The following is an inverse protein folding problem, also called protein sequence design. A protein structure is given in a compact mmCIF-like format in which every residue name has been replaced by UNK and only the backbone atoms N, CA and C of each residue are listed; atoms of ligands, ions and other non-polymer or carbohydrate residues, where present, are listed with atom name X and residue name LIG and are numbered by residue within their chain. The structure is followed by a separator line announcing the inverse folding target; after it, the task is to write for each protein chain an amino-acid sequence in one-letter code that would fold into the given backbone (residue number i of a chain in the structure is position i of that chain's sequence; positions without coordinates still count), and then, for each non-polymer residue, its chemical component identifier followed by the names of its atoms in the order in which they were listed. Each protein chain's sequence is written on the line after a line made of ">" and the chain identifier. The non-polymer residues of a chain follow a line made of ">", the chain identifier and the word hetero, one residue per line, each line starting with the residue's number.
data_IF_568418046527
#
_entry.id   IF_568418046527
#
_cell.length_a   1.000
_cell.length_b   1.000
_cell.length_c   1.000
_cell.angle_alpha   90.00
_cell.angle_beta   90.00
_cell.angle_gamma   90.00
#
_symmetry.space_group_name_H-M   'P 1'
#
loop_
_entity.id
_entity.type
_entity.pdbx_description
1 polymer ?
#
# COMPACT_ATOMS: atom_id res chain seq x y z
N UNK A 1 -3.92 21.19 -30.05
CA UNK A 1 -5.16 21.99 -29.25
C UNK A 1 -4.97 22.60 -27.88
N UNK A 2 -5.48 24.09 -28.12
CA UNK A 2 -4.96 24.86 -26.98
C UNK A 2 -5.89 24.50 -25.40
N UNK A 3 -6.00 24.16 -24.94
CA UNK A 3 -6.85 23.93 -23.83
C UNK A 3 -6.78 25.27 -23.33
N UNK A 4 -8.41 25.52 -23.39
CA UNK A 4 -8.62 27.01 -22.51
C UNK A 4 -8.19 26.63 -21.14
N UNK A 5 -7.78 27.93 -20.48
CA UNK A 5 -7.09 28.12 -19.29
C UNK A 5 -8.16 27.83 -18.06
N UNK A 6 -9.49 27.73 -18.09
CA UNK A 6 -10.69 27.69 -17.94
C UNK A 6 -10.82 25.98 -17.53
N UNK A 7 -10.81 24.80 -18.60
CA UNK A 7 -11.11 23.99 -18.24
C UNK A 7 -9.84 23.53 -17.57
N UNK A 8 -8.92 23.19 -17.71
CA UNK A 8 -7.38 23.25 -17.17
C UNK A 8 -7.18 22.83 -15.71
N UNK A 9 -7.90 24.11 -14.76
CA UNK A 9 -8.20 24.52 -13.66
C UNK A 9 -9.40 23.39 -13.05
N UNK A 10 -10.36 23.49 -13.85
CA UNK A 10 -11.59 22.49 -13.30
C UNK A 10 -11.18 21.41 -13.19
N UNK A 11 -10.58 20.47 -14.25
CA UNK A 11 -9.57 19.36 -14.52
C UNK A 11 -8.88 19.29 -12.82
N UNK A 12 -7.68 20.17 -13.14
CA UNK A 12 -6.91 20.01 -12.25
C UNK A 12 -7.44 19.57 -10.71
N UNK A 13 -8.18 20.56 -10.48
CA UNK A 13 -8.71 20.27 -9.22
C UNK A 13 -9.91 19.31 -8.35
N UNK A 14 -10.49 18.40 -10.03
CA UNK A 14 -11.25 17.27 -9.96
C UNK A 14 -10.48 16.14 -9.63
N UNK A 15 -9.22 16.28 -9.90
CA UNK A 15 -7.63 15.28 -9.60
C UNK A 15 -7.24 15.46 -8.19
N UNK A 16 -6.80 16.68 -7.87
CA UNK A 16 -6.29 17.03 -6.42
C UNK A 16 -7.39 17.05 -5.36
N UNK A 17 -8.19 17.85 -5.14
CA UNK A 17 -8.98 17.58 -4.34
C UNK A 17 -9.07 15.98 -3.89
N UNK A 18 -9.76 14.96 -4.42
CA UNK A 18 -9.57 13.64 -4.09
C UNK A 18 -8.58 13.17 -3.40
N UNK A 19 -7.45 13.61 -4.44
CA UNK A 19 -6.16 12.82 -3.98
C UNK A 19 -5.55 13.49 -2.90
N UNK A 20 -5.80 14.39 -2.27
CA UNK A 20 -5.40 15.24 -1.02
C UNK A 20 -6.52 14.46 -0.21
N UNK A 21 -8.03 15.07 -0.02
CA UNK A 21 -8.68 14.17 0.86
C UNK A 21 -7.95 12.47 1.15
N UNK A 22 -8.10 11.55 0.25
CA UNK A 22 -7.40 10.59 0.35
C UNK A 22 -6.04 10.38 0.96
N UNK A 23 -5.01 11.44 1.07
CA UNK A 23 -4.09 11.58 1.62
C UNK A 23 -3.89 11.74 2.85
N UNK A 24 -4.98 12.64 3.14
CA UNK A 24 -5.45 13.07 4.91
C UNK A 24 -5.83 12.06 5.77
N UNK A 25 -6.79 11.39 5.03
CA UNK A 25 -7.15 9.98 4.98
C UNK A 25 -6.61 8.98 5.74
N UNK A 26 -5.52 8.65 4.85
CA UNK A 26 -4.70 7.45 5.06
C UNK A 26 -3.59 8.30 6.24
N UNK A 27 -3.18 9.45 6.58
CA UNK A 27 -2.34 9.82 7.34
C UNK A 27 -3.28 9.85 8.70
N UNK A 28 -4.43 10.17 8.81
CA UNK A 28 -5.19 10.10 9.98
C UNK A 28 -5.38 8.55 10.56
N UNK A 29 -5.49 7.65 9.56
CA UNK A 29 -5.44 6.35 9.88
C UNK A 29 -4.22 5.86 10.41
N UNK A 30 -3.02 6.31 9.98
CA UNK A 30 -1.98 5.79 10.37
C UNK A 30 -1.47 6.08 11.47
N UNK A 31 -1.92 7.46 12.14
CA UNK A 31 -2.12 7.95 13.23
C UNK A 31 -2.61 7.00 14.78
N UNK A 32 -3.84 6.71 14.09
CA UNK A 32 -4.51 6.10 14.97
C UNK A 32 -4.60 4.85 15.21
N UNK A 33 -3.64 3.71 13.61
CA UNK A 33 -3.32 2.83 13.80
C UNK A 33 -2.26 2.73 14.77
N UNK A 34 -1.16 3.46 15.17
CA UNK A 34 -0.25 3.98 15.57
C UNK A 34 -0.25 4.12 17.11
N UNK A 35 -1.67 4.46 17.94
CA UNK A 35 -2.37 4.63 18.53
C UNK A 35 -2.51 3.56 19.26
N UNK A 36 -3.13 2.78 18.51
CA UNK A 36 -3.78 1.43 18.97
C UNK A 36 -2.78 0.21 19.35
N UNK A 37 -1.68 0.84 18.17
CA UNK A 37 -0.55 -0.39 18.73
C UNK A 37 0.30 -0.15 19.78
N UNK A 38 0.36 1.22 19.98
CA UNK A 38 1.14 1.77 21.07
C UNK A 38 0.70 1.14 22.40
N UNK A 39 -0.84 1.19 22.50
CA UNK A 39 -1.55 1.40 23.81
C UNK A 39 -1.95 -0.18 24.15
N UNK A 40 -1.69 -1.35 23.45
CA UNK A 40 -2.31 -2.73 23.07
C UNK A 40 -0.90 -3.94 23.11
N UNK A 41 -0.07 -3.11 22.83
CA UNK A 41 0.99 -3.92 22.89
C UNK A 41 2.45 -4.14 23.37
N UNK A 42 3.54 -4.80 24.09
CA UNK A 42 4.44 -4.50 24.71
C UNK A 42 5.81 -3.80 24.48
N UNK A 43 6.49 -3.38 25.47
CA UNK A 43 7.42 -2.15 24.04
C UNK A 43 8.44 -3.08 23.32
N UNK A 44 8.70 -4.53 23.47
CA UNK A 44 9.26 -5.10 22.78
C UNK A 44 8.56 -5.71 21.58
N UNK A 45 7.49 -5.74 21.44
CA UNK A 45 6.51 -6.44 20.52
C UNK A 45 6.42 -4.83 19.31
N UNK A 46 6.69 -3.46 20.27
CA UNK A 46 6.64 -2.55 19.18
C UNK A 46 7.93 -1.97 18.76
N UNK A 47 8.89 -2.41 19.43
CA UNK A 47 10.04 -2.07 18.97
C UNK A 47 10.32 -3.43 17.72
N UNK A 48 9.80 -4.54 17.73
CA UNK A 48 9.99 -5.82 16.63
C UNK A 48 9.23 -4.68 15.25
N UNK A 49 8.13 -3.93 15.46
CA UNK A 49 7.21 -3.37 14.42
C UNK A 49 8.11 -2.61 13.67
N UNK A 50 8.77 -1.51 14.58
CA UNK A 50 9.46 -0.69 14.16
C UNK A 50 10.92 -0.75 13.26
N UNK A 51 12.07 -1.95 13.71
CA UNK A 51 12.70 -2.61 13.21
C UNK A 51 12.14 -3.58 11.53
N UNK A 52 10.78 -4.30 11.71
CA UNK A 52 10.13 -4.24 9.98
C UNK A 52 9.82 -3.47 9.56
N UNK A 53 9.81 -2.00 9.65
CA UNK A 53 9.31 -1.12 8.99
C UNK A 53 9.85 -0.70 7.60
N UNK A 54 11.25 -1.08 7.10
CA UNK A 54 12.14 -0.96 6.01
C UNK A 54 11.49 -1.71 5.48
N UNK A 55 11.04 -3.23 5.64
CA UNK A 55 10.44 -4.15 4.69
C UNK A 55 9.06 -3.53 4.39
N UNK A 56 8.31 -3.05 5.15
CA UNK A 56 7.03 -2.52 4.49
C UNK A 56 6.88 -1.60 3.59
N UNK A 57 8.31 -0.43 3.89
CA UNK A 57 8.67 0.56 2.80
C UNK A 57 8.83 0.19 1.80
N UNK A 58 10.02 -1.29 1.64
CA UNK A 58 10.35 -1.53 0.76
C UNK A 58 9.18 -2.23 -0.49
N UNK A 59 8.26 -2.94 0.36
CA UNK A 59 7.10 -3.06 -0.86
C UNK A 59 5.96 -1.97 -1.09
N UNK A 60 6.70 -1.27 -0.30
CA UNK A 60 5.44 0.28 -0.95
C UNK A 60 6.34 0.56 -2.38
N UNK A 61 7.63 0.91 -2.11
CA UNK A 61 8.37 1.40 -2.78
C UNK A 61 8.52 0.96 -4.45
N UNK A 62 8.61 -0.43 -4.33
CA UNK A 62 7.81 -1.53 -5.11
C UNK A 62 6.56 -0.81 -6.20
N UNK A 63 5.24 -0.58 -5.18
CA UNK A 63 4.45 -0.59 -5.75
C UNK A 63 4.61 0.91 -6.28
N UNK A 64 4.71 2.27 -5.87
CA UNK A 64 4.81 3.37 -6.71
C UNK A 64 5.87 2.60 -7.88
N UNK A 65 6.76 2.32 -7.79
CA UNK A 65 7.78 1.97 -8.95
C UNK A 65 6.92 1.77 -10.33
N UNK A 66 6.20 0.74 -10.00
CA UNK A 66 5.26 0.24 -11.02
C UNK A 66 4.26 0.77 -11.12
N UNK A 67 3.37 1.01 -10.12
CA UNK A 67 2.08 1.98 -10.61
C UNK A 67 2.19 3.59 -11.05
N UNK A 68 3.33 4.34 -10.86
CA UNK A 68 3.51 5.25 -11.52
C UNK A 68 4.09 5.08 -12.94
N UNK A 69 5.35 4.07 -13.15
CA UNK A 69 5.47 3.87 -14.54
C UNK A 69 4.31 3.17 -15.50
N UNK A 70 3.70 2.47 -14.64
CA UNK A 70 2.73 2.03 -15.56
C UNK A 70 1.52 3.30 -15.80
N UNK A 71 1.15 3.64 -14.82
CA UNK A 71 0.22 4.78 -15.02
C UNK A 71 0.22 5.72 -16.16
N UNK A 72 1.53 6.03 -16.50
CA UNK A 72 2.28 6.82 -17.45
C UNK A 72 2.18 6.27 -18.59
N UNK A 73 2.26 5.22 -19.18
CA UNK A 73 1.95 4.30 -19.97
C UNK A 73 0.63 4.01 -20.78
N UNK A 74 -0.09 3.77 -19.75
CA UNK A 74 -1.48 3.73 -19.79
C UNK A 74 -2.21 4.92 -20.14
N UNK A 75 -2.03 6.27 -19.52
CA UNK A 75 -2.51 7.51 -19.79
C UNK A 75 -2.16 7.79 -20.81
N UNK A 76 -1.15 7.37 -21.78
CA UNK A 76 -0.12 8.06 -22.90
C UNK A 76 -1.48 7.21 -24.05
N UNK A 77 -1.15 5.90 -23.59
CA UNK A 77 -2.19 4.66 -25.02
C UNK A 77 -3.47 5.30 -24.92
N UNK A 78 -4.32 5.64 -24.21
CA UNK A 78 -5.68 6.00 -23.64
C UNK A 78 -5.66 7.20 -24.60
N UNK A 79 -4.43 8.47 -24.33
CA UNK A 79 -4.89 9.78 -25.16
C UNK A 79 -4.65 9.47 -26.29
N UNK A 80 -3.78 8.62 -26.82
CA UNK A 80 -3.70 8.08 -28.28
C UNK A 80 -5.06 7.29 -28.88
N UNK A 81 -5.91 6.94 -28.02
CA UNK A 81 -6.97 5.98 -28.72
C UNK A 81 -6.50 5.08 -27.88
N UNK A 82 -5.49 4.29 -28.29
CA UNK A 82 -4.88 3.26 -28.16
C UNK A 82 -5.59 2.12 -27.16
N UNK A 83 -7.16 2.07 -26.39
CA UNK A 83 -7.50 1.40 -25.62
C UNK A 83 -7.06 -0.22 -25.17
N UNK A 84 -7.14 -1.33 -26.32
CA UNK A 84 -6.34 -2.71 -26.13
C UNK A 84 -5.21 -2.86 -25.79
N UNK A 85 -4.38 -1.38 -26.48
CA UNK A 85 -2.85 -1.60 -25.88
C UNK A 85 -2.68 -1.25 -24.49
N UNK A 86 -3.52 -0.08 -24.03
CA UNK A 86 -3.71 0.19 -22.81
C UNK A 86 -3.86 -0.76 -21.78
N UNK A 87 -5.07 -1.29 -22.27
CA UNK A 87 -5.25 -3.24 -20.99
C UNK A 87 -4.12 -4.24 -21.60
N UNK A 88 -3.90 -4.55 -22.54
CA UNK A 88 -2.66 -4.71 -22.63
C UNK A 88 -1.07 -4.62 -21.42
N UNK A 89 -0.62 -3.56 -21.52
CA UNK A 89 -0.16 -2.38 -21.00
C UNK A 89 -0.22 -3.11 -19.07
N UNK A 90 -1.76 -2.69 -18.75
CA UNK A 90 -2.60 -3.03 -17.33
C UNK A 90 -2.31 -4.39 -17.14
N UNK A 91 -2.67 -5.09 -17.93
CA UNK A 91 -2.39 -7.18 -17.64
C UNK A 91 -1.26 -7.11 -17.39
N UNK A 92 -0.21 -6.67 -18.11
CA UNK A 92 1.24 -7.49 -18.02
C UNK A 92 2.00 -7.03 -16.56
N UNK A 93 1.00 -5.66 -16.11
CA UNK A 93 1.91 -4.70 -15.16
C UNK A 93 1.26 -5.55 -14.12
N UNK A 94 0.43 -6.06 -14.09
CA UNK A 94 -0.74 -6.93 -12.84
C UNK A 94 0.03 -8.10 -12.78
N UNK A 95 -0.01 -8.97 -13.66
CA UNK A 95 0.99 -10.20 -13.89
C UNK A 95 2.06 -10.02 -13.51
N UNK A 96 3.49 -9.20 -13.57
CA UNK A 96 4.41 -8.93 -13.17
C UNK A 96 4.37 -8.59 -11.54
N UNK A 97 3.32 -7.94 -11.47
CA UNK A 97 3.69 -7.51 -9.82
C UNK A 97 2.83 -8.74 -8.53
N UNK A 98 2.15 -9.22 -9.58
CA UNK A 98 1.59 -10.85 -8.79
C UNK A 98 2.84 -11.80 -8.61
N UNK A 99 4.30 -11.95 -9.64
CA UNK A 99 4.75 -12.62 -9.97
C UNK A 99 6.14 -12.28 -9.02
N UNK A 100 6.21 -10.82 -8.73
CA UNK A 100 7.06 -10.03 -8.07
C UNK A 100 6.88 -10.38 -6.56
N UNK A 101 5.46 -10.33 -6.18
CA UNK A 101 5.38 -10.39 -5.50
C UNK A 101 5.03 -11.86 -4.13
N UNK A 102 4.37 -12.51 -5.27
CA UNK A 102 5.17 -14.06 -5.02
C UNK A 102 6.62 -14.70 -4.79
N UNK A 103 7.54 -14.20 -5.57
CA UNK A 103 9.11 -14.01 -5.19
C UNK A 103 9.27 -13.63 -4.32
N UNK A 104 8.94 -12.61 -3.89
CA UNK A 104 9.16 -11.96 -2.45
C UNK A 104 8.79 -12.32 -1.47
N UNK A 105 7.53 -13.00 -1.49
CA UNK A 105 6.99 -14.18 -0.09
C UNK A 105 7.81 -15.42 0.33
N UNK A 106 8.23 -15.87 -0.72
CA UNK A 106 8.80 -16.82 -1.20
C UNK A 106 10.43 -16.53 -0.52
N UNK A 107 11.50 -15.49 -0.67
CA UNK A 107 12.49 -15.32 -0.73
C UNK A 107 12.34 -15.05 1.25
N UNK A 108 11.43 -13.90 1.48
CA UNK A 108 11.11 -13.46 2.81
C UNK A 108 10.83 -14.59 3.85
N UNK A 109 10.02 -15.64 3.56
CA UNK A 109 9.80 -16.75 3.82
C UNK A 109 10.44 -17.54 4.43
N UNK A 110 11.45 -18.44 3.32
CA UNK A 110 12.92 -18.74 2.89
C UNK A 110 13.82 -18.70 4.08
N UNK A 111 14.23 -17.18 3.90
CA UNK A 111 15.17 -16.36 4.68
C UNK A 111 14.45 -15.87 5.67
N UNK A 112 13.39 -15.88 6.57
CA UNK A 112 13.14 -14.91 7.55
C UNK A 112 13.86 -14.88 8.83
N UNK A 113 14.63 -15.64 9.18
CA UNK A 113 15.75 -15.10 10.21
C UNK A 113 16.79 -14.19 10.01
N UNK A 114 17.65 -15.10 8.45
CA UNK A 114 18.64 -14.05 8.53
C UNK A 114 17.72 -12.70 7.97
N UNK A 115 16.70 -12.13 7.59
CA UNK A 115 16.29 -10.88 7.05
C UNK A 115 15.87 -9.92 8.17
N UNK A 116 15.50 -11.03 8.90
CA UNK A 116 14.85 -10.06 10.22
C UNK A 116 16.23 -9.51 10.80
N UNK A 117 17.21 -10.24 11.32
CA UNK A 117 18.47 -10.26 11.78
C UNK A 117 19.08 -8.63 10.51
N UNK A 118 18.86 -9.24 9.41
CA UNK A 118 19.64 -8.32 8.50
C UNK A 118 19.32 -6.46 8.78
N UNK A 119 17.44 -6.58 9.37
CA UNK A 119 16.70 -5.67 9.74
C UNK A 119 16.93 -5.04 10.89
N UNK A 120 17.80 -5.37 11.64
CA UNK A 120 18.78 -4.89 13.04
C UNK A 120 17.91 -5.64 14.25
N UNK A 121 16.80 -7.23 14.21
CA UNK A 121 16.68 -7.89 15.31
C UNK A 121 17.73 -8.82 15.86
N UNK A 122 17.50 -8.22 17.41
CA UNK A 122 18.70 -8.99 18.01
C UNK A 122 17.49 -10.07 18.90
N UNK A 123 18.50 -11.05 19.86
CA UNK A 123 17.90 -12.22 20.04
C UNK A 123 16.66 -12.04 21.21
N UNK A 124 17.21 -10.84 21.81
CA UNK A 124 15.20 -10.77 22.89
C UNK A 124 14.10 -10.12 21.73
N UNK A 125 14.44 -9.34 20.10
CA UNK A 125 13.42 -8.96 19.57
C UNK A 125 12.94 -10.12 18.03
N UNK A 126 13.68 -10.73 18.16
CA UNK A 126 13.77 -11.92 16.96
C UNK A 126 12.77 -12.91 16.52
N UNK A 127 11.75 -13.23 17.75
CA UNK A 127 10.86 -14.07 17.68
C UNK A 127 9.27 -13.04 17.31
N UNK A 128 9.83 -12.01 17.97
CA UNK A 128 8.43 -10.73 17.53
C UNK A 128 8.91 -10.35 15.88
N UNK A 129 9.75 -9.93 15.57
CA UNK A 129 10.38 -9.68 14.45
C UNK A 129 9.78 -10.75 13.12
N UNK A 130 10.53 -12.08 13.40
CA UNK A 130 10.06 -12.79 13.04
C UNK A 130 8.40 -13.29 12.58
N UNK A 131 8.01 -13.04 13.54
CA UNK A 131 6.03 -13.53 13.46
C UNK A 131 5.42 -11.90 12.87
N UNK A 132 5.83 -10.80 12.66
CA UNK A 132 5.47 -9.49 12.23
C UNK A 132 5.27 -9.98 10.77
N UNK A 133 7.32 -9.88 10.26
CA UNK A 133 7.49 -10.19 8.77
C UNK A 133 6.82 -11.25 8.19
N UNK A 134 6.63 -12.70 8.56
CA UNK A 134 6.03 -13.70 8.58
C UNK A 134 4.72 -13.58 8.17
N UNK A 135 3.62 -13.02 9.31
CA UNK A 135 2.56 -12.28 9.12
C UNK A 135 1.93 -11.79 7.78
N UNK A 136 3.09 -11.21 7.40
CA UNK A 136 3.12 -9.13 6.55
C UNK A 136 3.56 -10.03 4.82
N UNK A 137 4.31 -10.89 5.37
CA UNK A 137 4.83 -11.37 3.99
C UNK A 137 3.83 -12.08 2.86
N UNK A 138 2.59 -12.82 3.05
CA UNK A 138 1.67 -13.39 2.53
C UNK A 138 0.55 -12.79 1.69
N UNK A 139 0.65 -11.04 2.35
CA UNK A 139 -0.29 -10.41 1.77
C UNK A 139 0.88 -9.34 1.15
N UNK A 140 1.92 -9.34 0.97
CA UNK A 140 2.36 -8.17 -0.08
C UNK A 140 1.83 -8.05 -0.77
N UNK A 141 1.52 -9.36 -1.85
CA UNK A 141 0.98 -8.86 -3.10
C UNK A 141 -0.30 -7.94 -3.07
N UNK A 142 -1.26 -8.51 -2.06
CA UNK A 142 -2.88 -7.55 -1.98
C UNK A 142 -2.04 -6.20 -1.30
N UNK A 143 -0.96 -5.86 -0.69
CA UNK A 143 0.04 -4.18 -0.47
C UNK A 143 0.09 -3.67 -1.82
N UNK A 144 1.00 -4.23 -2.81
CA UNK A 144 1.65 -3.94 -3.80
C UNK A 144 0.83 -3.55 -4.92
N UNK A 145 -0.32 -4.41 -4.57
CA UNK A 145 -1.53 -4.28 -5.73
C UNK A 145 -2.50 -2.87 -5.52
N UNK A 146 -2.88 -3.30 -4.26
CA UNK A 146 -3.65 -2.26 -4.07
C UNK A 146 -3.25 -0.53 -4.32
N UNK A 147 -2.07 -0.45 -3.71
CA UNK A 147 -1.66 1.26 -4.40
C UNK A 147 -1.31 1.17 -5.85
N UNK A 148 -0.84 0.34 -6.81
CA UNK A 148 -1.22 0.35 -7.97
C UNK A 148 -2.81 0.06 -8.95
N UNK A 149 -3.32 -0.41 -7.99
CA UNK A 149 -5.18 -0.29 -8.51
C UNK A 149 -5.30 1.52 -8.34
N UNK A 150 -5.22 1.74 -7.58
CA UNK A 150 -5.75 3.09 -6.74
C UNK A 150 -4.92 4.00 -8.12
N UNK A 151 -3.55 4.10 -8.85
CA UNK A 151 -3.06 4.68 -9.59
C UNK A 151 -4.04 4.69 -10.01
N UNK A 152 -4.28 3.65 -11.06
CA UNK A 152 -4.50 3.09 -12.52
C UNK A 152 -6.29 3.83 -12.65
N UNK A 153 -6.99 3.68 -11.17
CA UNK A 153 -7.94 4.18 -11.21
C UNK A 153 -8.27 5.85 -11.89
N UNK A 154 -7.33 6.25 -11.10
CA UNK A 154 -7.24 7.69 -11.14
C UNK A 154 -6.94 7.90 -12.71
N UNK A 155 -5.97 7.20 -13.00
CA UNK A 155 -5.74 7.60 -14.76
C UNK A 155 -6.60 7.09 -15.49
N UNK A 156 -7.11 6.53 -15.22
CA UNK A 156 -8.72 5.83 -16.28
C UNK A 156 -9.58 6.95 -15.78
N UNK A 157 -9.28 8.15 -15.12
CA UNK A 157 -10.41 9.50 -14.91
C UNK A 157 -11.27 9.38 -13.83
N UNK A 158 -11.02 8.25 -12.99
CA UNK A 158 -12.23 8.15 -11.66
C UNK A 158 -11.40 8.42 -10.32
N UNK A 159 -11.05 9.89 -10.28
CA UNK A 159 -10.52 10.29 -9.19
C UNK A 159 -11.30 10.03 -7.74
N UNK A 160 -12.65 9.93 -7.71
CA UNK A 160 -13.53 9.99 -7.07
C UNK A 160 -13.47 8.53 -6.11
N UNK A 161 -13.59 7.41 -7.50
CA UNK A 161 -14.02 6.37 -7.10
C UNK A 161 -12.40 5.84 -6.32
N UNK A 162 -11.04 6.52 -6.91
CA UNK A 162 -9.99 5.93 -6.04
C UNK A 162 -10.00 6.42 -4.85
N UNK A 163 -10.41 7.68 -4.21
CA UNK A 163 -10.75 8.09 -3.25
C UNK A 163 -11.65 6.99 -2.26
N UNK A 164 -12.96 6.94 -2.70
CA UNK A 164 -13.87 5.71 -1.99
C UNK A 164 -13.18 4.62 -1.77
N UNK A 165 -12.43 4.03 -2.67
CA UNK A 165 -11.77 3.07 -2.35
C UNK A 165 -10.67 3.05 -1.35
N UNK A 166 -9.79 3.86 -1.46
CA UNK A 166 -8.86 3.81 -0.17
C UNK A 166 -9.52 4.54 1.51
N UNK A 167 -10.60 5.62 1.48
CA UNK A 167 -11.56 5.72 2.15
C UNK A 167 -11.99 4.69 3.25
N UNK A 168 -12.51 3.75 2.27
CA UNK A 168 -13.56 2.42 2.95
C UNK A 168 -12.65 1.51 3.22
N UNK A 169 -11.13 1.35 2.64
CA UNK A 169 -10.04 0.63 3.49
C UNK A 169 -9.85 0.94 4.63
N UNK A 170 -9.52 2.29 4.92
CA UNK A 170 -8.98 2.75 5.89
C UNK A 170 -9.61 2.87 7.21
N UNK A 171 -11.32 3.19 6.55
CA UNK A 171 -12.03 2.64 7.67
C UNK A 171 -12.52 1.32 8.14
N UNK A 172 -12.23 0.90 7.50
CA UNK A 172 -12.43 -0.94 7.37
C UNK A 172 -11.68 -1.12 9.02
N UNK A 173 -10.11 -0.62 8.37
CA UNK A 173 -8.88 -1.33 9.00
C UNK A 173 -9.30 -0.40 10.72
N UNK A 174 -9.69 1.24 10.75
CA UNK A 174 -10.04 1.44 12.16
C UNK A 174 -10.77 0.81 12.99
N UNK A 175 -12.03 0.45 12.04
CA UNK A 175 -12.85 -1.00 12.79
C UNK A 175 -12.32 -2.02 13.05
N UNK A 176 -11.55 -2.49 12.73
CA UNK A 176 -11.18 -4.20 13.34
C UNK A 176 -9.83 -3.78 13.54
N UNK A 177 -9.10 -2.44 13.81
CA UNK A 177 -8.15 -2.66 14.96
C UNK A 177 -8.88 -1.76 16.30
N UNK A 178 -10.00 -1.71 16.42
CA UNK A 178 -10.63 -1.28 17.48
C UNK A 178 -11.18 -2.46 18.07
N UNK A 179 -11.77 -3.47 16.98
CA UNK A 179 -12.84 -4.58 17.65
C UNK A 179 -11.11 -5.73 18.33
N UNK A 180 -9.53 -5.32 17.57
CA UNK A 180 -9.06 -6.54 17.97
C UNK A 180 -8.63 -6.34 18.87
N UNK A 181 -7.72 -5.02 19.25
CA UNK A 181 -6.76 -4.56 20.17
C UNK A 181 -7.38 -3.99 21.50
N UNK A 182 -8.96 -3.28 21.59
CA UNK A 182 -9.44 -3.23 22.00
C UNK A 182 -10.54 -3.88 23.10
N UNK A 183 -11.24 -4.87 21.91
CA UNK A 183 -12.51 -5.78 22.84
C UNK A 183 -11.97 -6.93 22.63
N UNK A 184 -11.50 -7.48 21.26
CA UNK A 184 -10.91 -8.89 22.22
C UNK A 184 -9.64 -9.39 22.57
N UNK A 185 -8.90 -8.08 22.84
CA UNK A 185 -7.64 -7.95 23.60
C UNK A 185 -6.45 -8.84 22.89
N UNK A 186 -6.44 -8.83 21.71
CA UNK A 186 -5.87 -9.26 20.71
C UNK A 186 -4.82 -8.50 20.00
N UNK A 187 -2.95 -8.50 20.47
CA UNK A 187 -2.61 -7.92 20.26
C UNK A 187 -1.99 -7.71 18.88
N UNK A 188 -1.18 -7.49 18.07
CA UNK A 188 -1.21 -6.87 17.38
C UNK A 188 -0.85 -8.51 15.78
N UNK A 189 -1.15 -9.37 17.14
CA UNK A 189 -1.05 -11.17 16.03
C UNK A 189 -2.29 -11.70 15.64
#
# INVERSE_FOLDING_TARGET
>A
MRLEGKYLKSDFLRFIIPSIIAQCVFSLYTMVDGIFVARGVSEVALTAVNISMPFTTGLFSISILFAVGNSTIVAILLGQGEKERANEVFTQNVVLLCTLSVLITILVIVFLEPFARFLGATDNILSYAKTYIGTIAPFSMVYILSYSFETLIKTDGYPKLATIYVTSGSVLNCILDYILVMVLHKGVW
#
